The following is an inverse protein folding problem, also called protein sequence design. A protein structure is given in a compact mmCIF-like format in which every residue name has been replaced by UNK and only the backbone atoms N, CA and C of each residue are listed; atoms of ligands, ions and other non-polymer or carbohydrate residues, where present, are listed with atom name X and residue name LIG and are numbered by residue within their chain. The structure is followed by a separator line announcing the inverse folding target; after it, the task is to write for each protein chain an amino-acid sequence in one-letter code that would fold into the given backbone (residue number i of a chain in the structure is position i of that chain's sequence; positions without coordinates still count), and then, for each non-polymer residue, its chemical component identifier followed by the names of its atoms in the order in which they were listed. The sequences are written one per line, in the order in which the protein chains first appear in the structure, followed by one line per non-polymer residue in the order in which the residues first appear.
data_IF_902287358103
#
_entry.id   IF_902287358103
#
_cell.length_a   1.000
_cell.length_b   1.000
_cell.length_c   1.000
_cell.angle_alpha   90.00
_cell.angle_beta   90.00
_cell.angle_gamma   90.00
#
_symmetry.space_group_name_H-M   'P 1'
#
loop_
_entity.id
_entity.type
_entity.pdbx_description
1 polymer ?
#
# COMPACT_ATOMS: atom_id res chain seq x y z
N UNK A 1 -6.37 12.23 27.76
CA UNK A 1 -7.22 13.32 27.56
C UNK A 1 -8.18 13.57 26.75
N UNK A 2 -8.11 12.61 25.11
CA UNK A 2 -8.63 12.73 24.36
C UNK A 2 -10.13 11.65 24.63
N UNK A 3 -9.67 10.49 25.11
CA UNK A 3 -10.37 9.37 25.39
C UNK A 3 -11.65 9.22 26.10
N UNK A 4 -11.03 10.23 27.27
CA UNK A 4 -11.46 10.64 28.39
C UNK A 4 -13.09 11.47 28.26
N UNK A 5 -12.80 12.16 27.36
CA UNK A 5 -13.51 13.62 27.07
C UNK A 5 -14.57 13.30 25.83
N UNK A 6 -14.37 11.93 25.33
CA UNK A 6 -15.57 11.62 24.41
C UNK A 6 -16.71 10.98 25.63
N UNK A 7 -15.57 10.19 26.14
CA UNK A 7 -16.84 9.45 26.95
C UNK A 7 -17.49 9.98 28.30
N UNK A 8 -17.15 11.07 28.51
CA UNK A 8 -17.66 12.28 29.50
C UNK A 8 -18.76 13.22 28.85
N UNK A 9 -18.57 13.15 27.66
CA UNK A 9 -19.87 13.80 26.75
C UNK A 9 -20.93 12.50 25.84
N UNK A 10 -20.20 11.55 25.81
CA UNK A 10 -21.74 10.33 25.99
C UNK A 10 -22.73 10.54 27.25
N UNK A 11 -22.12 10.41 28.38
CA UNK A 11 -22.68 10.24 30.10
C UNK A 11 -23.57 11.84 29.95
N UNK A 12 -22.97 12.96 29.66
CA UNK A 12 -23.80 13.64 29.30
C UNK A 12 -24.80 14.21 28.44
N UNK A 13 -24.67 13.37 27.32
CA UNK A 13 -25.70 13.17 25.96
C UNK A 13 -26.80 12.39 26.48
N UNK A 14 -26.23 11.36 27.62
CA UNK A 14 -27.25 10.15 27.79
C UNK A 14 -28.30 10.90 28.80
N UNK A 15 -27.41 11.81 29.62
CA UNK A 15 -28.59 12.86 30.88
C UNK A 15 -29.21 13.57 30.32
N UNK A 16 -29.61 13.79 29.21
CA UNK A 16 -30.44 14.54 28.69
C UNK A 16 -30.03 16.36 28.55
N UNK A 17 -28.72 16.43 29.11
CA UNK A 17 -28.12 17.53 29.38
C UNK A 17 -27.60 18.69 27.99
N UNK A 18 -27.53 17.83 27.09
CA UNK A 18 -26.80 17.83 25.89
C UNK A 18 -27.74 17.99 24.62
N UNK A 19 -27.90 19.25 24.10
CA UNK A 19 -28.69 19.16 22.43
C UNK A 19 -27.67 19.15 21.57
N UNK A 20 -27.51 18.44 21.05
CA UNK A 20 -26.49 18.15 20.05
C UNK A 20 -27.03 19.31 18.51
N UNK A 21 -26.15 20.14 17.84
CA UNK A 21 -26.39 21.24 16.96
C UNK A 21 -27.10 20.01 15.65
N UNK A 22 -28.46 20.53 15.37
CA UNK A 22 -28.79 19.46 14.24
C UNK A 22 -28.90 20.51 12.59
N UNK A 23 -28.86 20.15 11.67
CA UNK A 23 -28.23 20.72 10.73
C UNK A 23 -29.27 19.96 9.31
N UNK A 24 -29.29 20.72 8.48
CA UNK A 24 -30.58 20.15 7.26
C UNK A 24 -29.23 20.69 5.86
N UNK A 25 -29.23 19.65 4.94
CA UNK A 25 -28.24 19.91 3.91
C UNK A 25 -29.49 20.93 2.98
N UNK A 26 -28.66 22.07 2.43
CA UNK A 26 -28.91 22.80 1.68
C UNK A 26 -28.82 23.16 0.32
N UNK A 27 -27.88 22.67 0.09
CA UNK A 27 -26.76 22.22 -1.21
C UNK A 27 -25.75 21.34 -0.91
N UNK A 28 -25.68 20.91 -2.61
CA UNK A 28 -24.43 19.76 -2.68
C UNK A 28 -23.50 20.90 -3.24
N UNK A 29 -22.36 20.92 -2.91
CA UNK A 29 -20.93 21.76 -3.75
C UNK A 29 -20.40 21.04 -4.62
N UNK A 30 -20.05 20.00 -4.24
CA UNK A 30 -19.27 18.62 -5.31
C UNK A 30 -19.96 16.98 -4.66
N UNK A 31 -20.35 16.44 -6.08
CA UNK A 31 -20.77 15.36 -6.07
C UNK A 31 -19.43 14.42 -6.22
N UNK A 32 -19.52 13.15 -5.18
CA UNK A 32 -18.59 12.23 -5.82
C UNK A 32 -19.09 11.06 -6.89
N UNK A 33 -18.51 11.15 -7.89
CA UNK A 33 -19.53 10.40 -8.79
C UNK A 33 -18.53 9.05 -9.08
N UNK A 34 -18.55 7.98 -7.71
CA UNK A 34 -17.97 6.82 -7.65
C UNK A 34 -18.73 6.04 -8.47
N UNK A 35 -18.31 4.95 -8.44
CA UNK A 35 -18.98 3.75 -9.15
C UNK A 35 -19.18 3.01 -7.47
N UNK A 36 -20.29 2.53 -7.77
CA UNK A 36 -21.33 1.69 -7.01
C UNK A 36 -21.62 0.35 -6.79
N UNK A 37 -20.51 -0.26 -6.12
CA UNK A 37 -21.41 -1.87 -6.85
C UNK A 37 -22.57 -2.21 -6.19
N UNK A 38 -23.58 -3.16 -6.79
CA UNK A 38 -24.74 -3.41 -6.03
C UNK A 38 -25.38 -4.45 -6.34
N UNK A 39 -26.14 -4.95 -6.11
CA UNK A 39 -26.48 -6.47 -6.69
C UNK A 39 -28.78 -6.27 -6.93
N UNK A 40 -29.18 -7.02 -7.10
CA UNK A 40 -30.55 -6.86 -7.54
C UNK A 40 -31.37 -7.10 -5.84
N UNK A 41 -32.51 -5.94 -6.19
CA UNK A 41 -33.61 -6.52 -4.84
C UNK A 41 -33.76 -7.80 -4.44
N UNK A 42 -33.82 -8.12 -3.53
CA UNK A 42 -34.62 -9.65 -3.68
C UNK A 42 -36.12 -10.13 -3.97
N UNK A 43 -36.96 -8.74 -4.30
CA UNK A 43 -38.44 -8.97 -4.84
C UNK A 43 -38.22 -8.44 -6.40
N UNK A 44 -37.12 -8.02 -6.79
CA UNK A 44 -37.26 -7.79 -8.70
C UNK A 44 -36.29 -8.96 -9.09
N UNK A 45 -35.34 -9.74 -8.36
CA UNK A 45 -35.10 -10.96 -8.27
C UNK A 45 -35.83 -12.26 -8.33
N UNK A 46 -36.60 -12.15 -7.13
CA UNK A 46 -37.74 -13.24 -7.66
C UNK A 46 -39.15 -12.95 -8.90
N UNK A 47 -39.28 -11.90 -8.72
CA UNK A 47 -39.91 -11.44 -10.54
C UNK A 47 -39.68 -11.68 -11.49
N UNK A 48 -37.90 -11.24 -11.62
CA UNK A 48 -37.35 -11.77 -12.99
C UNK A 48 -36.87 -13.20 -13.66
N UNK A 49 -37.43 -14.73 -12.15
CA UNK A 49 -37.12 -15.54 -12.14
C UNK A 49 -38.19 -15.80 -12.29
N UNK A 50 -38.92 -15.86 -12.06
CA UNK A 50 -40.97 -15.78 -12.26
C UNK A 50 -41.19 -15.54 -14.25
N UNK A 51 -40.63 -14.55 -14.10
CA UNK A 51 -41.06 -14.67 -15.79
C UNK A 51 -40.14 -14.97 -16.55
N UNK A 52 -38.80 -15.19 -16.19
CA UNK A 52 -37.92 -16.26 -16.85
C UNK A 52 -38.10 -17.61 -17.15
N UNK A 53 -39.00 -18.26 -16.27
CA UNK A 53 -39.86 -19.66 -16.12
C UNK A 53 -40.64 -19.56 -16.90
N UNK A 54 -41.46 -18.26 -16.88
CA UNK A 54 -42.73 -18.40 -17.84
C UNK A 54 -42.55 -18.18 -19.49
N UNK A 55 -41.47 -17.84 -19.28
CA UNK A 55 -41.03 -17.67 -20.84
C UNK A 55 -40.57 -18.89 -21.23
N UNK A 56 -39.75 -19.59 -20.61
CA UNK A 56 -39.02 -21.11 -21.19
C UNK A 56 -40.02 -21.98 -21.41
N UNK A 57 -41.65 -21.84 -20.19
CA UNK A 57 -42.78 -22.90 -20.58
C UNK A 57 -43.40 -22.71 -21.58
N UNK A 58 -44.03 -21.43 -22.14
CA UNK A 58 -44.50 -21.35 -23.43
C UNK A 58 -43.99 -21.75 -24.42
N UNK A 59 -42.08 -21.23 -24.18
CA UNK A 59 -41.72 -21.91 -25.63
C UNK A 59 -41.70 -23.53 -25.55
N UNK A 60 -42.09 -24.31 -25.06
CA UNK A 60 -41.75 -25.82 -25.11
C UNK A 60 -43.21 -26.12 -25.28
N UNK A 61 -44.49 -25.43 -25.17
CA UNK A 61 -45.68 -25.92 -25.41
C UNK A 61 -45.92 -25.23 -26.96
N UNK A 62 -45.12 -24.43 -27.52
CA UNK A 62 -45.26 -23.78 -28.94
C UNK A 62 -45.38 -24.83 -29.52
N UNK A 63 -44.88 -26.02 -30.24
CA UNK A 63 -44.95 -26.74 -30.72
C UNK A 63 -45.15 -26.92 -32.64
N UNK A 64 -45.13 -25.49 -33.01
CA UNK A 64 -46.13 -25.42 -34.48
C UNK A 64 -45.44 -24.25 -34.66
N UNK A 65 -44.34 -24.40 -36.02
CA UNK A 65 -44.40 -24.18 -37.24
C UNK A 65 -44.15 -22.80 -37.07
N UNK A 66 -43.12 -22.00 -36.42
CA UNK A 66 -42.82 -20.91 -36.71
C UNK A 66 -41.25 -20.73 -36.45
N UNK A 67 -40.49 -20.10 -37.48
CA UNK A 67 -39.13 -19.83 -37.26
C UNK A 67 -38.79 -18.86 -35.40
N UNK A 68 -37.63 -18.84 -35.51
CA UNK A 68 -37.10 -18.47 -33.97
C UNK A 68 -37.45 -17.22 -34.22
N UNK A 69 -38.34 -16.40 -33.26
CA UNK A 69 -39.12 -15.39 -33.20
C UNK A 69 -37.90 -15.25 -31.94
N UNK A 70 -36.58 -14.56 -31.76
CA UNK A 70 -36.19 -13.81 -30.59
C UNK A 70 -36.78 -13.23 -29.82
N UNK A 71 -36.81 -13.93 -28.29
CA UNK A 71 -37.62 -13.18 -27.23
C UNK A 71 -37.21 -11.69 -27.41
N UNK A 72 -38.80 -10.93 -27.44
CA UNK A 72 -37.94 -9.12 -27.54
C UNK A 72 -37.81 -8.95 -25.51
N UNK A 73 -36.78 -9.00 -25.64
CA UNK A 73 -35.81 -8.49 -24.68
C UNK A 73 -36.60 -6.66 -24.42
N UNK A 74 -37.72 -6.75 -22.79
CA UNK A 74 -38.10 -5.76 -22.58
C UNK A 74 -37.40 -4.53 -21.83
N UNK A 75 -37.65 -3.24 -21.49
CA UNK A 75 -36.97 -2.40 -20.33
C UNK A 75 -37.77 -3.09 -19.31
N UNK A 76 -37.09 -3.11 -18.61
CA UNK A 76 -37.58 -3.07 -16.70
C UNK A 76 -36.76 -2.31 -15.96
N UNK A 77 -37.33 -1.59 -15.04
CA UNK A 77 -36.61 -0.78 -13.71
C UNK A 77 -36.96 -1.84 -12.56
N UNK A 78 -35.35 -1.67 -12.16
CA UNK A 78 -35.07 -2.42 -11.03
C UNK A 78 -34.47 -1.68 -10.28
N UNK A 79 -34.32 -2.48 -9.17
CA UNK A 79 -34.05 -1.32 -7.95
C UNK A 79 -33.28 -2.13 -7.19
N UNK A 80 -31.61 -1.80 -7.62
CA UNK A 80 -30.65 -2.14 -6.77
C UNK A 80 -29.83 -1.32 -5.64
N UNK A 81 -29.52 -2.89 -4.61
CA UNK A 81 -28.85 -2.68 -3.47
C UNK A 81 -27.97 -2.52 -3.70
N UNK A 82 -27.19 -1.30 -3.02
CA UNK A 82 -25.47 -1.26 -2.79
C UNK A 82 -25.11 -1.97 -1.66
N UNK A 83 -23.76 -2.22 -2.19
CA UNK A 83 -22.85 -2.89 -1.45
C UNK A 83 -22.57 -2.05 0.12
N UNK A 84 -22.20 -0.58 0.05
CA UNK A 84 -22.02 0.42 1.27
C UNK A 84 -23.91 0.35 1.55
N UNK A 85 -23.96 0.10 2.76
CA UNK A 85 -25.58 0.47 3.24
C UNK A 85 -25.61 1.45 3.54
N UNK A 86 -24.16 2.46 3.88
CA UNK A 86 -24.88 4.24 3.45
C UNK A 86 -25.49 4.61 2.74
N UNK A 87 -25.77 3.99 1.50
CA UNK A 87 -25.90 4.70 0.15
C UNK A 87 -27.71 4.18 0.01
N UNK A 88 -28.33 4.74 -0.54
CA UNK A 88 -30.04 4.61 -1.13
C UNK A 88 -29.64 3.25 -1.93
N UNK A 89 -30.65 2.40 -2.34
CA UNK A 89 -30.79 1.60 -3.61
C UNK A 89 -31.46 2.69 -4.79
N UNK A 90 -30.57 2.07 -5.96
CA UNK A 90 -30.42 2.58 -7.29
C UNK A 90 -31.33 2.46 -7.98
N UNK A 91 -32.28 3.06 -8.97
CA UNK A 91 -33.17 2.60 -9.58
C UNK A 91 -32.45 2.75 -11.18
N UNK A 92 -32.20 1.52 -11.81
CA UNK A 92 -31.81 0.64 -13.30
C UNK A 92 -32.53 0.61 -14.06
N UNK A 93 -32.78 1.01 -15.32
CA UNK A 93 -33.45 0.67 -16.34
C UNK A 93 -32.72 -0.22 -17.18
N UNK A 94 -33.17 -1.67 -17.35
CA UNK A 94 -32.62 -2.75 -18.06
C UNK A 94 -32.56 -2.93 -19.20
N UNK A 95 -32.55 -3.89 -20.36
CA UNK A 95 -33.04 -5.14 -20.86
C UNK A 95 -32.08 -6.59 -20.99
N UNK A 96 -31.22 -6.00 -19.81
CA UNK A 96 -30.21 -7.31 -19.47
C UNK A 96 -30.69 -7.66 -18.22
N UNK A 97 -32.30 -7.72 -17.33
CA UNK A 97 -32.42 -8.09 -16.56
C UNK A 97 -31.99 -9.35 -15.91
N UNK A 98 -32.68 -10.99 -16.60
CA UNK A 98 -31.63 -11.98 -16.63
C UNK A 98 -30.19 -12.13 -16.61
N UNK A 99 -29.34 -10.92 -16.75
CA UNK A 99 -27.91 -11.39 -16.55
C UNK A 99 -27.38 -10.81 -15.70
N UNK A 100 -28.01 -10.52 -14.99
CA UNK A 100 -28.04 -9.42 -13.50
C UNK A 100 -28.55 -10.37 -12.44
N UNK A 101 -29.56 -11.76 -12.43
CA UNK A 101 -30.12 -12.12 -11.71
C UNK A 101 -28.39 -13.15 -11.14
N UNK A 102 -28.12 -12.84 -9.33
CA UNK A 102 -27.40 -13.34 -8.62
C UNK A 102 -26.11 -12.90 -9.13
N UNK A 103 -25.98 -11.85 -9.58
CA UNK A 103 -24.88 -11.11 -9.65
C UNK A 103 -24.49 -9.97 -8.48
N UNK A 104 -22.99 -9.79 -8.61
CA UNK A 104 -22.70 -8.50 -8.47
C UNK A 104 -21.97 -7.57 -9.91
N UNK A 105 -22.56 -6.25 -9.78
CA UNK A 105 -22.17 -5.31 -10.87
C UNK A 105 -22.06 -3.88 -10.53
N UNK A 106 -21.49 -3.14 -11.39
CA UNK A 106 -21.40 -1.78 -10.78
C UNK A 106 -22.61 -1.10 -11.25
N UNK A 107 -22.45 0.10 -10.57
CA UNK A 107 -23.67 0.99 -10.92
C UNK A 107 -23.12 2.41 -11.22
N UNK A 108 -23.46 3.60 -11.58
CA UNK A 108 -23.43 4.92 -12.04
C UNK A 108 -24.52 5.53 -11.75
N UNK A 109 -24.56 5.97 -10.68
CA UNK A 109 -25.50 7.32 -10.31
C UNK A 109 -25.61 8.17 -11.44
N UNK A 110 -26.94 8.92 -12.05
CA UNK A 110 -26.74 9.82 -13.42
C UNK A 110 -27.61 10.98 -12.33
N UNK A 111 -28.72 11.18 -12.02
CA UNK A 111 -29.51 11.41 -11.16
C UNK A 111 -30.00 11.35 -9.96
N UNK A 112 -30.77 12.10 -9.51
CA UNK A 112 -31.39 11.87 -8.48
C UNK A 112 -32.58 13.31 -8.35
N UNK A 113 -33.52 13.30 -8.94
CA UNK A 113 -34.89 14.32 -9.33
C UNK A 113 -35.33 14.06 -8.03
N UNK A 114 -35.69 15.56 -7.50
CA UNK A 114 -36.80 15.68 -6.25
C UNK A 114 -37.93 15.21 -5.83
N UNK A 115 -38.44 14.66 -7.23
CA UNK A 115 -39.75 14.02 -6.33
C UNK A 115 -39.01 12.25 -6.57
N UNK A 116 -38.36 12.03 -7.08
CA UNK A 116 -37.50 10.30 -7.06
C UNK A 116 -37.33 9.93 -6.04
N UNK A 117 -38.22 8.64 -5.20
CA UNK A 117 -37.94 8.16 -4.08
C UNK A 117 -36.26 7.56 -3.77
N UNK A 118 -35.69 7.32 -5.59
CA UNK A 118 -34.64 6.70 -5.70
C UNK A 118 -33.78 7.38 -6.48
N UNK A 119 -32.62 7.49 -6.63
CA UNK A 119 -31.88 7.87 -7.32
C UNK A 119 -31.62 7.28 -9.13
N UNK A 120 -31.72 7.56 -9.93
CA UNK A 120 -31.70 6.83 -11.12
C UNK A 120 -29.95 6.84 -11.17
N UNK A 121 -29.74 5.53 -12.53
CA UNK A 121 -28.31 4.98 -12.77
C UNK A 121 -28.42 4.26 -13.61
N UNK A 122 -27.41 4.10 -14.11
CA UNK A 122 -27.45 3.41 -15.34
C UNK A 122 -25.87 2.21 -14.92
N UNK A 123 -25.87 0.96 -15.58
CA UNK A 123 -25.20 -0.28 -15.08
C UNK A 123 -23.82 -0.14 -15.73
N UNK A 124 -22.48 -0.17 -15.82
CA UNK A 124 -21.32 -0.23 -16.21
C UNK A 124 -21.03 -0.94 -16.99
N UNK A 125 -20.77 -2.44 -15.61
CA UNK A 125 -20.41 -3.32 -16.10
C UNK A 125 -20.82 -4.66 -14.55
N UNK A 126 -20.74 -5.97 -15.37
CA UNK A 126 -20.93 -6.89 -14.57
C UNK A 126 -19.84 -7.52 -13.30
N UNK A 127 -19.38 -7.92 -11.96
CA UNK A 127 -18.20 -8.27 -11.75
C UNK A 127 -18.04 -10.02 -11.47
N UNK A 128 -19.29 -10.32 -11.34
CA UNK A 128 -19.48 -11.76 -11.36
C UNK A 128 -20.58 -12.20 -10.42
N UNK A 129 -20.65 -13.58 -9.97
CA UNK A 129 -21.94 -14.36 -9.33
C UNK A 129 -21.35 -13.52 -8.10
N UNK A 130 -22.60 -13.66 -7.24
CA UNK A 130 -22.67 -13.50 -5.87
C UNK A 130 -21.82 -14.60 -4.93
N UNK A 131 -20.90 -14.19 -3.54
CA UNK A 131 -20.48 -15.61 -3.41
C UNK A 131 -19.19 -15.91 -3.90
N UNK A 132 -19.05 -15.38 -5.28
CA UNK A 132 -17.54 -16.03 -6.17
C UNK A 132 -16.59 -15.01 -5.52
N UNK A 133 -15.44 -15.78 -5.06
CA UNK A 133 -14.12 -15.09 -4.12
C UNK A 133 -13.79 -13.99 -4.94
N UNK A 134 -13.39 -13.97 -6.79
CA UNK A 134 -12.93 -13.22 -7.69
C UNK A 134 -14.02 -12.23 -7.37
N UNK A 135 -15.19 -12.22 -7.79
CA UNK A 135 -16.17 -11.59 -7.50
C UNK A 135 -16.43 -10.25 -6.87
N UNK A 136 -16.43 -10.80 -5.49
CA UNK A 136 -16.37 -10.09 -4.26
C UNK A 136 -15.27 -9.28 -3.74
N UNK A 137 -13.45 -9.56 -4.08
CA UNK A 137 -12.66 -9.42 -4.06
C UNK A 137 -12.87 -8.09 -5.04
N UNK A 138 -13.10 -8.39 -6.20
CA UNK A 138 -13.31 -6.91 -6.77
C UNK A 138 -14.35 -6.28 -6.57
N UNK A 139 -15.48 -6.53 -6.06
CA UNK A 139 -15.98 -5.63 -5.20
C UNK A 139 -15.34 -4.74 -4.63
N UNK A 140 -15.07 -4.96 -3.35
CA UNK A 140 -14.22 -4.53 -2.45
C UNK A 140 -13.10 -3.57 -3.03
N UNK A 141 -12.31 -3.81 -4.42
CA UNK A 141 -11.65 -3.03 -4.60
C UNK A 141 -11.96 -1.59 -5.30
N UNK A 142 -13.39 -1.83 -5.94
CA UNK A 142 -14.25 -1.07 -6.77
C UNK A 142 -14.49 0.29 -5.86
N UNK A 143 -15.15 -0.51 -4.60
CA UNK A 143 -16.10 0.43 -3.50
C UNK A 143 -14.95 1.41 -2.89
N UNK A 144 -13.50 0.65 -2.45
CA UNK A 144 -12.42 1.55 -1.72
C UNK A 144 -11.68 2.59 -3.29
N UNK A 145 -12.39 2.40 -4.36
CA UNK A 145 -11.38 3.03 -5.74
C UNK A 145 -10.15 2.62 -5.87
N UNK A 146 -9.52 1.17 -5.66
CA UNK A 146 -8.74 0.58 -6.00
C UNK A 146 -8.52 0.49 -7.52
N UNK A 147 -7.51 1.27 -7.91
CA UNK A 147 -7.34 0.78 -9.23
C UNK A 147 -6.64 -0.88 -9.65
N UNK A 148 -7.11 -1.67 -10.58
CA UNK A 148 -6.91 -2.80 -10.84
C UNK A 148 -6.56 -3.28 -12.13
N UNK A 149 -6.31 -2.23 -13.03
CA UNK A 149 -6.02 -2.05 -14.23
C UNK A 149 -4.59 -2.79 -14.70
N UNK A 150 -3.74 -3.63 -15.85
CA UNK A 150 -2.49 -3.45 -16.09
C UNK A 150 -2.31 -2.16 -16.64
N UNK A 151 -0.63 -2.06 -16.10
CA UNK A 151 -0.10 -1.04 -16.66
C UNK A 151 -0.06 -0.87 -17.89
N UNK A 152 -0.05 0.88 -18.30
CA UNK A 152 -0.37 1.27 -19.72
C UNK A 152 1.17 1.20 -20.06
N UNK A 153 0.66 0.83 -21.79
CA UNK A 153 2.00 0.59 -22.48
C UNK A 153 2.98 1.85 -22.46
N UNK A 154 2.73 3.20 -22.70
CA UNK A 154 3.17 4.16 -22.06
C UNK A 154 4.17 3.77 -20.87
N UNK A 155 3.75 3.81 -19.96
CA UNK A 155 4.38 3.57 -18.86
C UNK A 155 5.58 2.19 -18.70
N UNK A 156 5.20 1.44 -19.29
CA UNK A 156 6.41 -0.18 -19.80
C UNK A 156 6.68 0.27 -20.49
N UNK A 157 6.56 1.57 -21.39
CA UNK A 157 7.93 1.70 -22.42
C UNK A 157 8.95 2.92 -21.77
N UNK A 158 8.72 3.30 -20.31
CA UNK A 158 9.99 3.70 -19.48
C UNK A 158 10.81 2.92 -18.69
N UNK A 159 10.45 1.09 -18.92
CA UNK A 159 11.55 0.75 -17.89
C UNK A 159 12.58 0.43 -18.71
N UNK A 160 13.98 0.11 -18.12
CA UNK A 160 14.81 -0.22 -18.60
C UNK A 160 14.80 -1.25 -19.89
N UNK A 161 15.30 -1.52 -20.97
CA UNK A 161 15.45 -2.44 -21.93
C UNK A 161 16.00 -3.46 -21.84
N UNK A 162 15.69 -4.42 -21.00
CA UNK A 162 16.37 -5.55 -20.62
C UNK A 162 15.49 -6.89 -21.11
N UNK A 163 16.31 -7.82 -21.75
CA UNK A 163 15.87 -9.38 -21.95
C UNK A 163 15.17 -10.44 -20.73
N UNK A 164 16.39 -9.97 -19.64
CA UNK A 164 15.85 -10.67 -18.70
C UNK A 164 16.51 -10.03 -17.25
N UNK A 165 16.19 -10.30 -16.09
CA UNK A 165 15.98 -8.88 -15.39
C UNK A 165 17.56 -9.37 -14.70
N UNK A 166 18.34 -10.37 -14.37
CA UNK A 166 19.12 -10.66 -14.30
C UNK A 166 20.87 -9.72 -15.33
N UNK A 167 20.13 -9.25 -16.41
CA UNK A 167 21.04 -8.44 -17.03
C UNK A 167 21.25 -7.22 -16.62
N UNK A 168 20.53 -6.75 -15.91
CA UNK A 168 20.49 -5.48 -15.27
C UNK A 168 21.34 -5.36 -14.70
N UNK A 169 22.69 -4.33 -14.78
CA UNK A 169 23.70 -3.94 -13.72
C UNK A 169 24.04 -2.28 -13.66
N UNK A 170 24.51 -1.69 -12.43
CA UNK A 170 24.68 -0.75 -11.63
C UNK A 170 25.38 -0.11 -12.92
N UNK A 171 25.03 0.77 -14.02
CA UNK A 171 25.76 2.17 -14.61
C UNK A 171 27.09 2.32 -13.71
N UNK A 172 28.36 2.38 -14.96
CA UNK A 172 29.52 2.67 -14.34
C UNK A 172 29.44 4.21 -13.89
N UNK A 173 28.84 4.95 -14.35
CA UNK A 173 28.58 6.35 -14.14
C UNK A 173 28.12 6.60 -13.06
N UNK A 174 26.97 5.93 -12.47
CA UNK A 174 26.73 6.00 -10.83
C UNK A 174 27.45 5.57 -10.28
N UNK A 175 28.21 4.09 -10.34
CA UNK A 175 29.23 3.62 -9.13
C UNK A 175 30.63 4.95 -9.12
N UNK A 176 30.50 5.48 -10.07
CA UNK A 176 31.64 6.73 -9.53
C UNK A 176 31.08 7.76 -8.80
N UNK A 177 30.03 8.09 -8.92
CA UNK A 177 28.86 9.30 -8.59
C UNK A 177 28.97 8.89 -7.01
N UNK A 178 27.94 7.34 -7.04
CA UNK A 178 28.04 6.92 -5.19
C UNK A 178 28.87 7.05 -4.68
N UNK A 179 28.20 6.60 -3.12
CA UNK A 179 29.28 5.80 -1.89
C UNK A 179 29.04 4.20 -2.61
N UNK A 180 30.19 4.30 -2.86
CA UNK A 180 29.92 2.27 -2.70
C UNK A 180 29.93 1.65 -1.19
N UNK A 181 29.06 1.21 -1.04
CA UNK A 181 28.85 0.26 0.24
C UNK A 181 28.88 -1.10 0.09
N UNK A 182 29.47 -1.99 -1.04
CA UNK A 182 29.34 -2.83 -1.20
C UNK A 182 31.02 -4.06 -0.84
N UNK A 183 31.46 -3.04 -0.13
CA UNK A 183 32.47 -3.45 0.55
C UNK A 183 32.64 -4.22 1.34
N UNK A 184 33.75 -5.03 1.64
CA UNK A 184 33.95 -6.12 3.00
C UNK A 184 33.55 -5.74 3.91
N UNK A 185 33.75 -3.99 4.50
CA UNK A 185 33.03 -3.64 5.56
C UNK A 185 32.23 -3.28 6.01
N UNK A 186 30.82 -3.69 5.12
CA UNK A 186 29.64 -3.60 5.26
C UNK A 186 29.03 -4.71 4.80
N UNK A 187 28.72 -5.36 6.12
CA UNK A 187 27.79 -6.53 5.97
C UNK A 187 26.12 -6.27 5.59
N UNK A 188 25.70 -5.68 5.05
CA UNK A 188 24.13 -5.60 4.72
C UNK A 188 23.19 -6.65 4.63
N UNK A 189 22.42 -6.41 5.65
CA UNK A 189 20.76 -7.34 5.56
C UNK A 189 19.79 -7.00 5.38
N UNK A 190 18.89 -7.48 4.98
CA UNK A 190 17.29 -7.32 5.21
C UNK A 190 16.65 -8.01 6.02
N UNK A 191 15.21 -8.21 6.71
CA UNK A 191 15.00 -8.52 8.00
C UNK A 191 13.15 -8.56 7.18
N UNK A 192 13.05 -9.48 6.34
CA UNK A 192 11.56 -9.22 5.51
C UNK A 192 10.61 -10.61 6.31
N UNK A 193 9.40 -10.58 5.83
CA UNK A 193 8.49 -11.52 6.17
C UNK A 193 9.00 -12.51 5.09
N UNK A 194 8.95 -14.29 5.32
CA UNK A 194 9.10 -15.20 4.35
C UNK A 194 8.00 -15.40 2.97
N UNK A 195 8.57 -15.62 2.31
CA UNK A 195 8.42 -14.88 0.55
C UNK A 195 8.20 -13.82 0.42
N UNK A 196 8.50 -12.52 0.98
CA UNK A 196 9.19 -11.24 0.79
C UNK A 196 10.06 -11.04 -0.99
N UNK A 197 9.36 -10.28 -1.93
CA UNK A 197 9.59 -10.37 -3.18
C UNK A 197 10.50 -8.79 -3.67
N UNK A 198 9.32 -8.04 -2.87
CA UNK A 198 9.84 -6.40 -2.51
C UNK A 198 10.66 -6.23 -1.42
N UNK A 199 11.42 -6.41 -1.49
CA UNK A 199 12.63 -5.72 -0.09
C UNK A 199 13.21 -4.25 -1.05
N UNK A 200 12.00 -3.82 0.39
CA UNK A 200 12.47 -2.15 0.07
C UNK A 200 13.61 -1.42 0.97
N UNK A 201 13.81 -2.60 2.21
CA UNK A 201 15.10 -1.80 3.40
C UNK A 201 15.99 -3.08 3.56
N UNK A 202 17.02 -2.62 3.78
CA UNK A 202 18.19 -3.32 4.31
C UNK A 202 18.91 -2.15 5.08
N UNK A 203 19.48 -2.83 6.12
CA UNK A 203 20.77 -2.30 7.52
C UNK A 203 22.17 -3.27 7.68
N UNK A 204 22.55 -2.32 7.84
CA UNK A 204 24.17 -3.03 8.50
C UNK A 204 24.84 -2.52 9.89
N UNK A 205 24.99 -2.89 10.89
CA UNK A 205 25.79 -2.60 11.72
C UNK A 205 27.22 -2.61 11.55
N UNK A 206 28.22 -1.54 12.58
CA UNK A 206 29.51 -1.33 12.77
C UNK A 206 29.90 -1.22 14.07
N UNK A 207 30.73 -1.76 14.03
CA UNK A 207 31.57 -1.24 15.58
C UNK A 207 32.39 -0.54 15.03
N UNK A 208 32.73 1.07 15.71
CA UNK A 208 34.06 1.77 15.32
C UNK A 208 34.48 2.16 16.37
N UNK A 209 35.86 1.62 16.33
CA UNK A 209 37.11 2.21 17.45
C UNK A 209 36.85 3.54 18.04
N UNK A 210 37.27 3.91 19.15
CA UNK A 210 36.65 5.03 20.29
C UNK A 210 38.76 5.94 19.56
N UNK A 211 37.97 7.06 19.09
CA UNK A 211 39.44 7.60 18.63
C UNK A 211 40.25 8.45 19.53
N UNK A 212 40.08 8.14 20.56
CA UNK A 212 40.86 8.36 22.31
C UNK A 212 41.57 7.17 21.98
N UNK A 213 41.81 6.22 21.39
CA UNK A 213 43.27 4.60 21.81
C UNK A 213 43.84 4.64 20.62
N UNK A 214 44.15 5.93 20.28
CA UNK A 214 45.23 5.75 18.87
C UNK A 214 46.49 6.25 19.76
N UNK A 215 47.35 5.83 20.04
CA UNK A 215 48.48 6.49 20.51
C UNK A 215 49.42 6.74 19.49
N UNK A 216 49.61 8.16 19.00
CA UNK A 216 50.39 9.35 18.23
C UNK A 216 51.16 8.57 17.92
N UNK A 217 50.86 7.71 16.41
CA UNK A 217 52.56 7.07 15.38
C UNK A 217 52.17 8.09 14.25
N UNK A 218 52.67 9.00 14.03
CA UNK A 218 53.06 9.78 12.98
C UNK A 218 53.17 8.75 11.72
N UNK A 219 52.49 9.21 10.46
CA UNK A 219 52.32 9.14 9.49
C UNK A 219 51.18 9.31 8.47
N UNK A 220 51.57 10.14 7.68
CA UNK A 220 50.86 11.29 6.77
C UNK A 220 49.82 10.51 5.92
N UNK A 221 48.75 10.74 6.14
CA UNK A 221 47.41 10.62 5.68
C UNK A 221 47.15 12.22 4.78
N UNK A 222 47.19 11.94 3.39
CA UNK A 222 46.54 13.44 2.68
C UNK A 222 45.23 13.58 3.03
N UNK A 223 44.63 14.05 3.46
CA UNK A 223 42.98 15.21 3.25
C UNK A 223 42.63 15.44 1.79
N UNK A 224 42.16 14.55 1.27
CA UNK A 224 41.19 15.33 -0.01
C UNK A 224 39.84 15.29 0.18
N UNK A 225 39.73 16.75 1.07
CA UNK A 225 38.81 17.36 1.05
C UNK A 225 37.90 17.74 -0.30
N UNK A 226 36.87 17.11 -0.76
CA UNK A 226 36.15 17.94 -2.20
C UNK A 226 35.24 18.81 -1.54
N UNK A 227 35.28 20.01 -1.43
CA UNK A 227 34.26 20.94 -1.06
C UNK A 227 33.63 20.99 -2.47
N UNK A 228 32.40 21.17 -2.68
CA UNK A 228 31.47 21.46 -4.09
C UNK A 228 30.96 22.79 -3.41
N UNK A 229 30.86 24.07 -3.98
CA UNK A 229 30.03 24.65 -3.77
C UNK A 229 29.01 24.97 -4.76
N UNK A 230 27.66 25.53 -4.04
CA UNK A 230 26.47 25.87 -4.27
C UNK A 230 25.47 25.65 -5.34
N UNK A 231 24.41 24.59 -4.86
CA UNK A 231 23.21 24.62 -5.81
C UNK A 231 22.21 24.72 -4.43
N UNK A 232 21.45 25.56 -4.74
CA UNK A 232 20.25 25.79 -4.10
C UNK A 232 18.96 24.72 -4.06
N UNK A 233 18.57 23.80 -2.67
CA UNK A 233 17.20 23.04 -2.79
C UNK A 233 16.84 23.31 -1.76
N UNK A 234 16.24 24.53 -1.42
CA UNK A 234 15.48 24.77 -0.56
C UNK A 234 13.91 23.79 -0.69
N UNK A 235 13.46 23.26 0.34
CA UNK A 235 11.99 23.08 0.45
C UNK A 235 11.77 21.22 0.28
N UNK A 236 12.56 20.16 0.91
CA UNK A 236 11.84 18.49 0.51
C UNK A 236 12.44 17.97 1.77
N UNK A 237 12.74 18.44 3.18
CA UNK A 237 13.73 17.65 4.27
C UNK A 237 12.29 17.55 5.74
N UNK A 238 11.40 18.08 5.35
CA UNK A 238 10.44 17.98 6.42
C UNK A 238 9.56 17.23 6.58
N UNK A 239 9.39 15.45 5.70
CA UNK A 239 8.32 14.93 6.10
C UNK A 239 9.07 13.42 6.52
N UNK A 240 10.43 13.11 6.91
CA UNK A 240 10.90 12.28 6.92
C UNK A 240 10.54 12.10 8.30
N UNK A 241 10.83 12.79 9.40
CA UNK A 241 10.72 12.53 10.80
C UNK A 241 9.44 12.29 11.61
N UNK A 242 8.58 12.29 10.79
CA UNK A 242 6.35 12.15 11.65
C UNK A 242 6.62 10.76 11.11
N UNK A 243 6.90 10.00 10.52
CA UNK A 243 6.83 8.04 9.84
C UNK A 243 7.57 7.54 11.05
N UNK A 244 8.50 8.13 11.75
CA UNK A 244 9.27 7.28 12.53
C UNK A 244 9.05 6.37 13.65
N UNK A 245 8.03 7.69 14.33
CA UNK A 245 7.11 8.10 15.59
C UNK A 245 5.99 6.93 16.08
N UNK A 246 5.56 6.64 14.65
CA UNK A 246 4.69 5.52 15.17
C UNK A 246 4.49 4.14 15.71
N UNK A 247 5.87 3.85 15.92
CA UNK A 247 6.10 2.06 16.17
C UNK A 247 6.96 2.53 17.21
N UNK A 248 6.03 3.20 18.62
CA UNK A 248 6.35 2.19 19.48
C UNK A 248 4.63 2.27 20.66
N UNK A 249 4.73 1.12 20.79
CA UNK A 249 3.72 0.42 22.01
C UNK A 249 3.91 -1.11 21.85
N UNK A 250 4.86 -1.71 22.40
CA UNK A 250 5.03 -2.96 22.52
C UNK A 250 5.91 -3.30 24.15
N UNK A 251 5.30 -3.44 24.31
CA UNK A 251 5.85 -4.44 26.10
C UNK A 251 6.33 -5.72 25.43
N UNK A 252 7.81 -5.99 25.88
CA UNK A 252 8.10 -7.12 26.35
C UNK A 252 9.18 -7.53 25.23
N UNK A 253 10.24 -7.44 25.03
CA UNK A 253 11.42 -8.06 25.06
C UNK A 253 12.77 -8.48 25.73
N UNK A 254 12.75 -9.47 26.61
CA UNK A 254 13.98 -9.93 26.95
C UNK A 254 14.61 -10.07 25.79
N UNK A 255 15.79 -9.64 25.82
CA UNK A 255 16.81 -9.78 25.26
C UNK A 255 17.78 -10.90 26.09
N UNK A 256 17.91 -11.96 25.24
CA UNK A 256 18.34 -13.50 26.42
C UNK A 256 20.03 -12.85 25.70
N UNK A 257 21.23 -12.47 26.64
CA UNK A 257 22.32 -13.21 26.57
C UNK A 257 23.07 -13.98 26.13
N UNK A 258 23.19 -14.51 24.84
CA UNK A 258 23.82 -15.69 24.42
C UNK A 258 25.59 -15.34 25.08
N UNK A 259 25.60 -15.78 25.93
CA UNK A 259 26.91 -15.84 26.61
C UNK A 259 27.33 -17.24 26.04
N UNK A 260 28.52 -17.25 25.03
CA UNK A 260 28.97 -18.66 24.49
C UNK A 260 30.57 -18.56 25.29
N UNK A 261 30.78 -19.84 25.75
CA UNK A 261 31.25 -20.40 26.89
C UNK A 261 32.89 -20.21 26.71
N UNK A 262 33.87 -19.76 27.19
CA UNK A 262 34.88 -19.78 27.57
C UNK A 262 36.41 -20.71 27.46
N UNK A 263 36.99 -21.09 26.66
CA UNK A 263 38.14 -21.63 26.97
C UNK A 263 39.39 -20.58 27.62
N UNK A 264 39.59 -20.77 28.89
CA UNK A 264 40.65 -19.85 29.32
C UNK A 264 41.75 -19.44 28.74
N UNK A 265 42.39 -18.53 29.60
CA UNK A 265 44.05 -18.09 28.99
C UNK A 265 43.87 -16.25 30.33
N UNK A 266 44.43 -16.75 30.85
CA UNK A 266 44.59 -15.55 31.96
C UNK A 266 45.62 -14.92 31.29
N UNK A 267 44.93 -13.27 31.18
CA UNK A 267 46.20 -11.79 30.92
C UNK A 267 44.94 -11.13 32.02
N UNK A 268 45.86 -10.58 32.93
CA UNK A 268 45.07 -9.61 33.72
C UNK A 268 45.37 -8.13 32.78
N UNK A 269 44.53 -7.07 32.65
CA UNK A 269 44.51 -5.90 31.71
C UNK A 269 43.48 -4.60 33.04
N UNK A 270 43.88 -3.87 33.46
CA UNK A 270 43.67 -3.29 33.78
C UNK A 270 41.96 -2.23 33.66
N UNK A 271 40.87 -2.61 34.18
CA UNK A 271 39.71 -1.84 33.58
C UNK A 271 39.82 -0.38 33.97
N UNK A 272 40.30 0.33 32.33
CA UNK A 272 40.01 2.08 32.07
C UNK A 272 38.48 2.00 32.32
N UNK A 273 38.17 3.29 32.51
CA UNK A 273 36.68 3.81 32.98
C UNK A 273 36.38 4.02 31.59
N UNK A 274 35.41 3.11 30.71
CA UNK A 274 34.51 3.29 30.23
C UNK A 274 35.02 4.00 28.53
N UNK A 275 35.26 3.17 27.48
CA UNK A 275 35.46 3.23 26.33
C UNK A 275 33.70 3.62 25.98
N UNK A 276 33.41 4.35 25.38
CA UNK A 276 32.02 4.26 25.00
C UNK A 276 32.05 3.92 23.66
N UNK A 277 31.87 2.89 23.23
CA UNK A 277 31.18 1.71 22.03
C UNK A 277 30.55 2.55 21.07
N UNK A 278 31.25 3.34 20.01
CA UNK A 278 30.82 4.29 18.96
C UNK A 278 29.87 3.21 18.54
N UNK A 279 28.85 2.96 17.52
CA UNK A 279 28.46 2.09 16.56
C UNK A 279 27.91 2.86 15.37
N UNK A 280 28.11 2.29 14.00
CA UNK A 280 27.85 3.34 12.66
C UNK A 280 26.32 2.06 12.76
N UNK A 281 25.87 2.57 12.10
CA UNK A 281 24.00 2.14 11.78
C UNK A 281 23.73 2.61 10.59
N UNK A 282 23.78 1.74 9.18
CA UNK A 282 23.08 1.81 8.37
C UNK A 282 21.57 1.57 7.76
N UNK A 283 20.93 2.41 7.49
CA UNK A 283 19.63 1.83 6.64
C UNK A 283 19.29 2.40 5.79
N UNK A 284 19.31 1.77 4.59
CA UNK A 284 19.30 1.34 2.85
C UNK A 284 18.09 1.16 2.40
N UNK A 285 17.23 2.02 1.77
CA UNK A 285 15.76 1.89 1.13
C UNK A 285 16.83 1.98 -0.55
N UNK A 286 15.21 0.97 -1.27
CA UNK A 286 15.61 1.09 -2.52
C UNK A 286 15.13 2.34 -3.59
N UNK A 287 16.46 2.43 -4.12
CA UNK A 287 16.38 3.89 -4.88
C UNK A 287 15.75 3.55 -5.65
N UNK A 288 14.06 3.80 -6.12
CA UNK A 288 12.82 3.90 -6.78
C UNK A 288 13.57 5.08 -7.86
N UNK A 289 13.80 6.11 -6.98
CA UNK A 289 13.64 7.66 -7.67
C UNK A 289 14.52 7.80 -9.24
N UNK A 290 15.41 6.91 -9.16
CA UNK A 290 16.53 6.56 -10.25
C UNK A 290 15.55 5.91 -11.39
N UNK A 291 14.71 4.87 -11.03
CA UNK A 291 14.26 4.21 -12.21
C UNK A 291 12.80 4.95 -12.84
N UNK A 292 12.10 5.95 -11.75
CA UNK A 292 11.10 6.57 -11.64
C UNK A 292 10.83 8.41 -11.89
N UNK A 293 11.44 8.41 -13.18
CA UNK A 293 11.61 10.02 -13.21
C UNK A 293 10.49 10.89 -13.21
N UNK A 294 10.13 11.87 -12.18
CA UNK A 294 8.92 12.62 -11.97
C UNK A 294 8.76 13.26 -13.02
N UNK A 295 7.36 13.35 -13.42
CA UNK A 295 6.55 13.75 -14.47
C UNK A 295 6.84 12.52 -15.63
N UNK A 296 6.96 11.56 -15.90
CA UNK A 296 6.96 10.50 -16.77
C UNK A 296 5.40 9.93 -16.57
N UNK A 297 5.02 8.79 -17.21
CA UNK A 297 4.18 8.64 -17.30
C UNK A 297 4.40 6.92 -16.79
N UNK A 298 4.84 6.40 -15.98
CA UNK A 298 4.93 5.10 -14.86
C UNK A 298 4.89 6.57 -13.47
N UNK A 299 5.33 7.42 -13.32
CA UNK A 299 4.81 8.10 -11.96
C UNK A 299 3.86 8.64 -12.05
N UNK A 300 2.86 9.26 -13.49
CA UNK A 300 1.68 9.39 -13.28
C UNK A 300 0.74 8.12 -12.76
N UNK A 301 1.22 7.26 -13.12
CA UNK A 301 0.29 5.61 -12.80
C UNK A 301 0.94 5.05 -11.40
N UNK A 302 1.96 5.77 -11.04
CA UNK A 302 2.11 5.28 -9.28
C UNK A 302 1.81 6.24 -8.59
N UNK A 303 1.57 7.34 -8.81
CA UNK A 303 0.88 8.58 -8.09
C UNK A 303 -0.81 8.12 -8.36
N UNK A 304 -1.66 7.65 -9.48
CA UNK A 304 -2.80 7.17 -9.50
C UNK A 304 -2.90 5.81 -8.80
N UNK A 305 -2.05 5.08 -8.85
CA UNK A 305 -2.68 3.66 -7.38
C UNK A 305 -2.20 4.39 -6.18
N UNK A 306 -0.64 5.17 -6.08
CA UNK A 306 -0.43 5.76 -4.42
C UNK A 306 0.12 4.36 -3.35
N UNK A 307 -0.01 3.66 -3.30
CA UNK A 307 -0.06 2.35 -2.62
C UNK A 307 -0.13 1.32 -3.28
N UNK A 308 0.88 0.31 -2.80
CA UNK A 308 0.38 -1.28 -3.24
C UNK A 308 -0.62 -1.61 -2.12
N UNK A 309 -1.70 -2.68 -2.52
CA UNK A 309 -2.55 -3.06 -1.97
C UNK A 309 -2.70 -4.59 -1.73
N UNK A 310 -2.29 -5.22 -0.24
CA UNK A 310 -2.23 -6.28 -0.22
C UNK A 310 -3.85 -6.90 0.10
N UNK A 311 -4.14 -7.84 -0.70
CA UNK A 311 -5.39 -8.41 -0.48
C UNK A 311 -5.14 -10.31 -0.16
N UNK A 312 -5.84 -11.37 0.56
CA UNK A 312 -5.40 -12.33 1.08
C UNK A 312 -4.83 -13.37 0.31
N UNK A 313 -5.47 -13.08 -0.92
CA UNK A 313 -5.28 -13.78 -2.03
C UNK A 313 -4.02 -13.35 -3.37
N UNK A 314 -3.68 -11.82 -3.10
CA UNK A 314 -2.98 -11.69 -4.32
C UNK A 314 -2.75 -10.05 -3.62
N UNK A 315 -1.38 -9.60 -3.97
CA UNK A 315 -0.54 -8.11 -4.32
C UNK A 315 -1.47 -7.62 -5.46
N UNK A 316 -1.58 -6.24 -5.07
CA UNK A 316 -1.71 -5.40 -6.75
C UNK A 316 -0.81 -4.41 -6.62
N UNK A 317 0.03 -3.71 -6.99
CA UNK A 317 1.16 -3.63 -7.21
C UNK A 317 1.20 -1.73 -7.87
N UNK A 318 1.94 -1.05 -6.80
CA UNK A 318 2.07 0.51 -7.80
C UNK A 318 2.48 0.59 -8.67
N UNK A 319 3.82 -0.23 -8.79
CA UNK A 319 5.13 -0.46 -9.62
C UNK A 319 4.87 -1.67 -10.60
N UNK A 320 5.21 -1.70 -11.58
CA UNK A 320 5.45 -2.97 -12.49
C UNK A 320 6.42 -3.60 -11.50
N UNK A 321 5.83 -5.49 -11.95
CA UNK A 321 6.70 -6.43 -11.08
C UNK A 321 8.45 -6.70 -11.72
N UNK A 322 8.46 -5.71 -12.56
CA UNK A 322 9.95 -5.77 -13.05
C UNK A 322 11.02 -4.63 -12.29
N UNK A 323 10.61 -3.88 -11.53
CA UNK A 323 10.82 -2.78 -10.98
C UNK A 323 10.44 -3.47 -9.91
N UNK A 324 9.56 -3.49 -8.64
CA UNK A 324 9.23 -3.45 -7.18
C UNK A 324 9.74 -5.06 -7.23
N UNK A 325 10.16 -6.13 -7.78
CA UNK A 325 10.44 -7.46 -7.03
C UNK A 325 11.54 -8.07 -7.69
N UNK A 326 12.14 -6.81 -8.62
CA UNK A 326 13.51 -7.13 -9.42
C UNK A 326 14.60 -6.55 -9.34
N UNK A 327 14.74 -5.18 -9.89
CA UNK A 327 15.36 -4.31 -10.17
C UNK A 327 15.76 -3.35 -8.98
N UNK A 328 14.80 -2.65 -8.94
CA UNK A 328 14.51 -1.75 -7.11
C UNK A 328 15.10 -2.56 -6.36
N UNK A 329 14.10 -3.96 -6.19
CA UNK A 329 14.39 -4.89 -4.82
C UNK A 329 15.80 -4.51 -4.39
N UNK A 330 16.18 -4.76 -3.28
CA UNK A 330 17.43 -4.70 -2.55
C UNK A 330 17.65 -6.58 -2.69
N UNK A 331 17.81 -7.17 -3.30
CA UNK A 331 17.92 -8.49 -3.51
C UNK A 331 19.63 -9.04 -3.36
N UNK A 332 19.70 -10.06 -2.07
CA UNK A 332 20.76 -10.17 -1.89
C UNK A 332 21.91 -10.95 -3.13
N UNK A 333 22.65 -10.86 -2.58
CA UNK A 333 24.23 -11.38 -3.73
C UNK A 333 24.14 -10.52 -5.41
N UNK A 334 23.43 -9.69 -4.71
CA UNK A 334 23.50 -8.46 -6.58
C UNK A 334 23.27 -7.09 -6.04
N UNK A 335 24.11 -6.32 -6.98
CA UNK A 335 24.58 -4.90 -6.39
C UNK A 335 23.30 -4.23 -6.92
N UNK A 336 22.61 -3.27 -5.83
CA UNK A 336 21.65 -2.47 -6.30
C UNK A 336 21.96 -0.76 -5.68
N UNK A 337 21.26 -0.27 -6.42
CA UNK A 337 21.03 1.18 -5.91
C UNK A 337 20.00 1.17 -4.78
N UNK A 338 20.76 1.99 -3.64
CA UNK A 338 19.99 2.59 -2.52
C UNK A 338 20.21 3.85 -2.10
N UNK A 339 19.52 4.64 -1.52
CA UNK A 339 19.06 5.43 -1.16
C UNK A 339 19.90 5.58 0.88
N UNK A 340 20.79 6.01 1.31
CA UNK A 340 21.28 5.62 2.56
C UNK A 340 21.48 6.43 3.71
N UNK A 341 20.79 5.99 4.47
CA UNK A 341 20.84 7.05 6.03
C UNK A 341 22.11 6.36 6.75
N UNK A 342 22.97 7.18 6.85
CA UNK A 342 24.26 6.29 8.17
C UNK A 342 24.01 7.27 9.37
N UNK A 343 24.08 6.52 10.78
CA UNK A 343 24.16 7.20 11.71
C UNK A 343 25.53 6.86 12.57
N UNK A 344 26.38 7.82 13.31
CA UNK A 344 27.31 7.23 14.48
C UNK A 344 26.46 7.61 15.73
N UNK A 345 25.95 6.35 16.56
CA UNK A 345 25.39 6.39 17.27
C UNK A 345 26.15 5.72 18.47
N UNK A 346 26.49 6.60 20.36
CA UNK A 346 27.18 6.16 20.90
C UNK A 346 26.41 5.21 21.96
N UNK A 347 26.82 4.53 22.13
CA UNK A 347 26.15 3.12 23.22
C UNK A 347 26.06 4.06 24.83
N UNK A 348 24.67 4.26 25.14
CA UNK A 348 24.26 4.94 26.31
C UNK A 348 24.08 3.46 27.48
N UNK A 349 25.44 4.04 28.50
CA UNK A 349 24.91 2.55 29.54
C UNK A 349 23.88 3.25 30.08
N UNK A 350 22.69 2.05 30.11
CA UNK A 350 21.91 2.35 31.67
C UNK A 350 22.18 2.32 32.61
N UNK A 351 22.55 2.99 33.48
CA UNK A 351 22.59 3.14 34.76
C UNK A 351 21.57 2.47 35.50
N UNK A 352 21.57 0.77 35.48
CA UNK A 352 21.05 -0.37 36.35
C UNK A 352 21.11 0.16 38.03
N UNK A 353 20.02 1.65 38.39
CA UNK A 353 19.55 1.94 39.39
C UNK A 353 18.09 1.49 39.65
N UNK A 354 17.93 0.27 39.78
CA UNK A 354 16.80 -0.82 40.04
C UNK A 354 17.21 -1.66 41.12
N UNK A 355 16.71 -0.82 41.89
CA UNK A 355 16.05 -0.92 43.77
C UNK A 355 15.30 -0.90 43.60
N UNK A 356 13.88 -1.77 43.76
CA UNK A 356 12.59 -2.25 43.73
C UNK A 356 12.18 -3.38 43.41
#
# INVERSE_FOLDING_TARGET
EEEEGALALAEAAAAGALSLPAAEVVAILHRDPRDIVVCLSHRDEVALRARMQQQQGAAVDGGGGGGPQQPQRRSELLLCLPLDRRLPPVAVVTRQGGALLGCRFVVRVDAWERHSRYPRGHMTRVLGRLNDLRAESEAVLVQCGIVNKPFCEAALAELPRISHPSDWRVPPAERAARRDLTGPDFFVVSIDPVGCTDVDDAMHVRFLEDPTTTPATTSSASSSFSTVPGVAATAAISNITTAAAAATVGKDSRLVDADTGAGGVSSSSSSSPGSSQLVEVGVHIADVSWFVPPGGMLDGEARERATSVYLVDRRLDMLPGLLSEQLASLREGVERLAVSVVWTLRRSRRSGSGSG
#
